data_IF_981492791137
#
_entry.id   IF_981492791137
#
_cell.length_a   1.000
_cell.length_b   1.000
_cell.length_c   1.000
_cell.angle_alpha   90.00
_cell.angle_beta   90.00
_cell.angle_gamma   90.00
#
_symmetry.space_group_name_H-M   'P 1'
#
loop_
_entity.id
_entity.type
_entity.pdbx_description
1 polymer ?
#
# COMPACT_ATOMS: atom_id res chain seq x y z
N UNK A 1 21.76 12.72 21.36
CA UNK A 1 21.72 11.46 20.66
C UNK A 1 20.22 10.80 20.25
N UNK A 2 19.25 10.77 21.39
CA UNK A 2 18.16 10.21 20.56
C UNK A 2 17.14 10.67 19.67
N UNK A 3 17.25 12.42 19.36
CA UNK A 3 16.71 13.21 18.28
C UNK A 3 17.05 12.64 17.21
N UNK A 4 18.66 12.32 16.87
CA UNK A 4 19.52 11.66 15.09
C UNK A 4 19.15 10.82 15.12
N UNK A 5 19.01 9.61 16.18
CA UNK A 5 18.54 8.11 15.67
C UNK A 5 17.24 8.36 15.17
N UNK A 6 16.16 8.91 15.95
CA UNK A 6 14.84 9.30 15.63
C UNK A 6 14.65 9.58 13.86
N UNK A 7 15.98 10.64 13.48
CA UNK A 7 15.83 11.22 12.13
C UNK A 7 16.05 10.16 10.98
N UNK A 8 17.21 9.06 11.51
CA UNK A 8 17.73 8.16 10.55
C UNK A 8 16.94 7.24 10.60
N UNK A 9 16.29 6.59 11.24
CA UNK A 9 15.33 5.74 11.28
C UNK A 9 13.86 6.29 10.15
N UNK A 10 13.20 7.16 10.36
CA UNK A 10 12.59 8.15 9.19
C UNK A 10 12.64 7.76 7.97
N UNK A 11 14.34 8.32 7.71
CA UNK A 11 14.44 8.36 6.24
C UNK A 11 14.87 6.45 5.40
N UNK A 12 15.69 5.80 6.57
CA UNK A 12 15.36 4.31 6.62
C UNK A 12 14.30 3.86 5.90
N UNK A 13 12.87 4.41 6.85
CA UNK A 13 11.32 3.44 6.68
C UNK A 13 10.53 4.31 5.82
N UNK A 14 11.31 5.37 5.18
CA UNK A 14 10.71 5.88 3.91
C UNK A 14 11.32 5.58 2.63
N UNK A 15 12.82 4.89 2.90
CA UNK A 15 13.41 3.94 1.39
C UNK A 15 12.98 2.55 1.50
N UNK A 16 12.59 2.18 2.61
CA UNK A 16 11.68 1.01 3.14
C UNK A 16 10.50 0.58 2.05
N UNK A 17 9.66 1.56 2.71
CA UNK A 17 8.33 1.71 2.11
C UNK A 17 8.76 2.05 0.73
N UNK A 18 9.02 2.74 -0.18
CA UNK A 18 9.13 3.39 -1.80
C UNK A 18 9.60 1.38 -1.78
N UNK A 19 10.30 0.57 -1.76
CA UNK A 19 10.69 -0.67 -1.97
C UNK A 19 9.95 -1.43 -2.01
N UNK A 20 9.42 -1.54 -0.90
CA UNK A 20 8.09 -2.59 -0.41
C UNK A 20 6.78 -2.33 -1.10
N UNK A 21 6.71 -0.76 -1.77
CA UNK A 21 5.65 -0.48 -2.09
C UNK A 21 5.57 -0.91 -4.05
N UNK A 22 6.82 -0.77 -4.20
CA UNK A 22 7.15 -1.24 -5.60
C UNK A 22 6.79 -3.04 -5.55
N UNK A 23 7.46 -3.44 -4.52
CA UNK A 23 7.36 -5.18 -4.83
C UNK A 23 6.25 -5.50 -4.37
N UNK A 24 5.27 -4.73 -4.23
CA UNK A 24 3.96 -5.22 -3.40
C UNK A 24 3.19 -5.21 -4.82
N UNK A 25 3.45 -4.25 -5.62
CA UNK A 25 2.63 -3.82 -6.92
C UNK A 25 3.13 -4.92 -7.97
N UNK A 26 4.36 -5.79 -8.14
CA UNK A 26 4.54 -6.51 -8.57
C UNK A 26 4.49 -7.72 -8.50
N UNK A 27 4.04 -8.27 -7.19
CA UNK A 27 3.66 -9.36 -6.37
C UNK A 27 2.16 -9.41 -6.83
N UNK A 28 1.38 -8.76 -6.49
CA UNK A 28 -0.11 -7.96 -6.71
C UNK A 28 -0.53 -8.43 -8.54
N UNK A 29 0.68 -7.55 -9.52
CA UNK A 29 0.17 -8.18 -10.84
C UNK A 29 0.29 -9.95 -11.27
N UNK A 30 1.50 -10.53 -10.37
CA UNK A 30 1.89 -11.80 -10.84
C UNK A 30 0.33 -12.61 -9.97
N UNK A 31 -0.03 -12.31 -9.08
CA UNK A 31 -1.08 -13.07 -8.18
C UNK A 31 -2.50 -12.49 -9.37
N UNK A 32 -2.71 -11.32 -9.77
CA UNK A 32 -3.70 -11.05 -10.71
C UNK A 32 -3.85 -12.37 -11.68
N UNK A 33 -3.01 -12.63 -12.18
CA UNK A 33 -2.21 -13.25 -13.44
C UNK A 33 -2.83 -15.22 -12.92
N UNK A 34 -3.38 -15.31 -11.64
CA UNK A 34 -3.35 -16.69 -11.52
C UNK A 34 -4.74 -16.42 -10.71
N UNK A 35 -6.05 -15.15 -10.77
CA UNK A 35 -6.86 -15.48 -9.80
C UNK A 35 -7.74 -16.09 -10.40
N UNK A 36 -8.09 -16.72 -11.63
CA UNK A 36 -8.83 -17.80 -11.56
C UNK A 36 -8.92 -19.12 -10.88
N UNK A 37 -7.55 -19.36 -10.30
CA UNK A 37 -7.13 -20.12 -9.24
C UNK A 37 -7.84 -20.61 -7.67
N UNK A 38 -8.17 -18.83 -7.53
CA UNK A 38 -8.46 -18.25 -6.10
C UNK A 38 -10.32 -18.86 -5.58
N UNK A 39 -10.39 -19.11 -4.45
CA UNK A 39 -11.44 -19.29 -4.18
C UNK A 39 -12.69 -17.81 -4.02
N UNK A 40 -13.53 -18.24 -4.56
CA UNK A 40 -14.47 -16.83 -4.41
C UNK A 40 -14.49 -15.87 -3.10
N UNK A 41 -14.02 -16.12 -1.94
CA UNK A 41 -13.76 -15.53 -0.64
C UNK A 41 -12.22 -14.32 -1.50
N UNK A 42 -11.18 -15.47 -1.82
CA UNK A 42 -9.96 -14.38 -1.92
C UNK A 42 -10.03 -13.81 -3.20
N UNK A 43 -10.79 -14.19 -4.24
CA UNK A 43 -10.99 -13.23 -5.41
C UNK A 43 -11.65 -11.79 -5.04
N UNK A 44 -12.52 -11.84 -4.19
CA UNK A 44 -13.50 -10.70 -3.38
C UNK A 44 -12.76 -9.78 -2.25
N UNK A 45 -11.90 -10.38 -2.03
CA UNK A 45 -10.70 -9.50 -0.86
C UNK A 45 -9.49 -8.93 -2.07
N UNK A 46 -9.52 -9.59 -3.41
CA UNK A 46 -8.35 -9.31 -4.03
C UNK A 46 -9.00 -7.96 -4.85
N UNK A 47 -10.06 -8.14 -5.13
CA UNK A 47 -10.72 -6.85 -5.45
C UNK A 47 -11.35 -5.84 -4.83
N UNK A 48 -11.59 -6.24 -3.71
CA UNK A 48 -11.28 -4.89 -2.60
C UNK A 48 -10.29 -4.53 -2.58
N UNK A 49 -9.15 -5.00 -2.60
CA UNK A 49 -7.13 -4.43 -2.53
C UNK A 49 -7.36 -3.82 -3.82
N UNK A 50 -7.22 -3.83 -4.85
CA UNK A 50 -7.53 -3.22 -5.97
C UNK A 50 -7.96 -2.03 -6.35
N UNK A 51 -9.73 -2.17 -5.84
CA UNK A 51 -10.50 -0.84 -5.83
C UNK A 51 -10.14 0.55 -4.77
N UNK A 52 -9.55 0.12 -3.51
CA UNK A 52 -9.35 0.71 -2.71
C UNK A 52 -7.87 1.30 -2.90
N UNK A 53 -6.41 0.36 -3.43
CA UNK A 53 -5.56 0.78 -4.40
C UNK A 53 -5.52 2.10 -5.01
N UNK A 54 -6.68 2.01 -5.90
CA UNK A 54 -6.75 2.75 -7.22
C UNK A 54 -7.54 4.19 -6.64
N UNK A 55 -8.55 4.15 -5.58
CA UNK A 55 -9.01 4.85 -5.01
C UNK A 55 -8.49 5.98 -4.08
N UNK A 56 -7.38 5.18 -3.31
CA UNK A 56 -6.26 5.39 -2.54
C UNK A 56 -5.80 6.80 -3.63
N UNK A 57 -5.10 6.06 -4.93
CA UNK A 57 -4.14 6.50 -5.63
C UNK A 57 -4.86 8.14 -6.56
N UNK A 58 -6.14 8.02 -6.69
CA UNK A 58 -6.92 9.11 -7.37
C UNK A 58 -6.88 10.19 -6.43
N UNK A 59 -7.14 9.39 -5.13
CA UNK A 59 -7.69 10.72 -3.73
C UNK A 59 -6.58 11.36 -3.60
N UNK A 60 -5.31 10.78 -3.48
CA UNK A 60 -4.14 11.64 -2.85
C UNK A 60 -4.25 12.43 -4.52
N UNK A 61 -3.73 11.82 -5.47
CA UNK A 61 -3.80 13.09 -6.70
C UNK A 61 -4.43 14.24 -6.44
N UNK A 62 -5.66 13.91 -6.43
CA UNK A 62 -6.65 14.97 -6.76
C UNK A 62 -6.44 15.83 -5.38
N UNK A 63 -5.87 15.41 -3.86
CA UNK A 63 -5.61 16.42 -3.04
C UNK A 63 -4.52 17.11 -3.36
N UNK A 64 -3.63 16.73 -3.68
CA UNK A 64 -2.46 17.08 -4.27
C UNK A 64 -2.65 18.40 -5.55
N UNK A 65 -3.32 18.62 -6.31
CA UNK A 65 -3.98 19.30 -7.17
C UNK A 65 -4.49 20.26 -6.66
N UNK A 66 -5.55 20.26 -5.42
CA UNK A 66 -6.06 21.00 -5.15
C UNK A 66 -6.07 21.77 -3.98
N UNK A 67 -4.89 21.29 -3.31
CA UNK A 67 -4.03 21.97 -1.82
C UNK A 67 -2.28 20.95 -1.88
N UNK A 68 -1.94 21.97 -2.92
CA UNK A 68 -0.59 21.31 -2.93
C UNK A 68 0.56 21.83 -1.29
N UNK A 69 0.09 22.44 -0.86
CA UNK A 69 0.98 23.00 0.33
C UNK A 69 0.14 22.58 1.77
N UNK A 70 -0.99 21.75 1.61
CA UNK A 70 -1.82 21.45 2.80
C UNK A 70 -1.04 20.30 3.85
N UNK A 71 -1.30 20.81 5.08
CA UNK A 71 -0.79 20.23 6.06
C UNK A 71 -1.24 18.50 6.10
N UNK A 72 -2.10 18.35 5.74
CA UNK A 72 -3.25 17.02 6.06
C UNK A 72 -2.34 16.00 5.09
N UNK A 73 -2.06 16.44 3.80
CA UNK A 73 -1.47 15.71 2.73
C UNK A 73 -0.17 14.95 2.99
N UNK A 74 0.77 15.71 4.33
CA UNK A 74 1.87 15.22 4.71
C UNK A 74 1.85 13.46 5.63
N UNK A 75 0.53 13.79 5.87
CA UNK A 75 0.47 12.55 6.80
C UNK A 75 -0.28 11.63 6.32
N UNK A 76 -1.33 11.16 5.11
CA UNK A 76 -2.17 10.64 4.50
C UNK A 76 -1.55 10.29 3.65
N UNK A 77 -0.12 10.67 3.16
CA UNK A 77 0.74 9.75 2.15
C UNK A 77 1.27 8.88 2.30
N UNK A 78 1.40 8.78 4.03
CA UNK A 78 2.28 7.17 4.63
C UNK A 78 1.28 6.71 5.29
N UNK A 79 0.42 7.13 6.01
CA UNK A 79 -0.43 6.42 6.40
C UNK A 79 -1.44 5.01 5.85
N UNK A 80 -1.59 5.89 4.53
CA UNK A 80 -3.22 4.79 3.71
C UNK A 80 -2.40 4.10 2.99
N UNK A 81 -0.72 4.01 2.36
CA UNK A 81 -0.11 3.09 1.98
C UNK A 81 0.26 2.19 3.00
N UNK A 82 0.56 2.45 3.58
CA UNK A 82 1.31 1.44 4.96
C UNK A 82 0.24 0.22 5.07
N UNK A 83 -1.71 0.83 5.53
CA UNK A 83 -2.80 0.11 5.71
C UNK A 83 -2.82 -0.76 4.89
N UNK A 84 -2.81 -0.16 3.13
CA UNK A 84 -3.26 -0.98 1.48
C UNK A 84 -2.12 -1.93 1.74
N UNK A 85 -0.86 -2.00 2.31
CA UNK A 85 0.42 -2.89 2.57
C UNK A 85 0.02 -3.95 3.69
N UNK A 86 -0.48 -3.56 4.64
CA UNK A 86 -1.05 -4.98 5.79
C UNK A 86 -2.16 -5.45 5.13
N UNK A 87 -3.04 -4.56 4.50
CA UNK A 87 -3.96 -5.73 4.11
C UNK A 87 -3.86 -6.82 2.81
N UNK A 88 -2.88 -6.67 2.23
CA UNK A 88 -2.08 -7.20 0.60
C UNK A 88 -1.12 -8.07 1.40
N UNK A 89 -0.84 -8.16 2.78
CA UNK A 89 0.02 -8.97 3.37
C UNK A 89 -0.85 -10.02 3.64
N UNK A 90 -2.13 -9.33 4.30
CA UNK A 90 -2.99 -10.16 4.60
C UNK A 90 -3.79 -11.05 3.48
N UNK A 91 -4.04 -10.66 2.44
CA UNK A 91 -4.83 -11.51 1.53
C UNK A 91 -3.46 -12.57 0.62
N UNK A 92 -2.19 -11.98 0.65
CA UNK A 92 -1.23 -13.08 0.42
C UNK A 92 -1.60 -14.20 1.14
N UNK A 93 -1.16 -14.07 2.33
CA UNK A 93 -1.10 -15.27 3.86
C UNK A 93 -2.22 -15.96 3.27
N UNK A 94 -3.91 -15.84 3.09
CA UNK A 94 -4.81 -16.36 2.79
C UNK A 94 -4.83 -17.34 1.62
N UNK A 95 -3.92 -16.53 0.46
CA UNK A 95 -3.74 -17.33 -0.68
C UNK A 95 -2.95 -18.45 -0.25
N UNK A 96 -2.08 -18.29 0.25
CA UNK A 96 -0.71 -19.39 0.95
C UNK A 96 -1.45 -20.60 1.76
N UNK A 97 -2.61 -20.38 2.10
CA UNK A 97 -3.26 -20.94 3.13
C UNK A 97 -4.92 -22.17 2.88
N UNK A 98 -4.71 -21.37 1.60
CA UNK A 98 -6.10 -21.70 0.77
C UNK A 98 -5.66 -23.92 -0.04
#
# INVERSE_FOLDING_TARGET
MALYATIHFIFFALYAQILLGFVQILIALILLFFINRYNKKIKRLFAFYWGAALTTLILIYLLFELNPHGSILKYEVFIIPMLIASYFVYITYLIQKQ
#
